data_IF_801655156722
#
_entry.id   IF_801655156722
#
_cell.length_a   1.000
_cell.length_b   1.000
_cell.length_c   1.000
_cell.angle_alpha   90.00
_cell.angle_beta   90.00
_cell.angle_gamma   90.00
#
_symmetry.space_group_name_H-M   'P 1'
#
loop_
_entity.id
_entity.type
_entity.pdbx_description
1 polymer ?
#
# COMPACT_ATOMS: atom_id res chain seq x y z
N UNK A 1 -0.55 0.77 65.94
CA UNK A 1 -0.67 2.15 65.32
C UNK A 1 -0.79 1.95 63.78
N UNK A 2 -2.38 1.84 63.62
CA UNK A 2 -2.49 1.77 62.56
C UNK A 2 -3.07 3.25 61.24
N UNK A 3 -1.96 3.55 60.45
CA UNK A 3 -1.92 4.63 59.30
C UNK A 3 -2.42 4.39 58.18
N UNK A 4 -3.21 4.83 57.86
CA UNK A 4 -4.78 4.79 57.11
C UNK A 4 -4.36 4.50 55.68
N UNK A 5 -5.60 3.56 54.95
CA UNK A 5 -5.49 3.18 53.78
C UNK A 5 -6.52 3.53 53.23
N UNK A 6 -6.45 5.17 52.07
CA UNK A 6 -7.69 5.56 52.02
C UNK A 6 -7.47 7.08 51.02
N UNK A 7 -7.62 6.98 49.77
CA UNK A 7 -7.62 8.12 48.75
C UNK A 7 -7.23 8.09 47.61
N UNK A 8 -6.69 6.94 47.07
CA UNK A 8 -6.25 6.90 45.48
C UNK A 8 -7.63 7.32 44.61
N UNK A 9 -8.79 6.88 44.56
CA UNK A 9 -10.20 6.40 43.74
C UNK A 9 -10.21 7.96 43.21
N UNK A 10 -9.77 9.05 43.92
CA UNK A 10 -10.53 10.04 43.17
C UNK A 10 -9.66 11.68 42.82
N UNK A 11 -8.05 10.60 42.21
CA UNK A 11 -8.05 11.72 41.59
C UNK A 11 -8.38 11.76 39.74
N UNK A 12 -8.59 10.46 39.52
CA UNK A 12 -8.79 10.34 37.92
C UNK A 12 -10.26 11.04 37.59
N UNK A 13 -10.93 11.75 38.60
CA UNK A 13 -12.16 12.49 37.74
C UNK A 13 -12.28 13.69 37.83
N UNK A 14 -10.81 14.66 37.76
CA UNK A 14 -10.65 15.84 36.95
C UNK A 14 -10.29 16.38 36.49
N UNK A 15 -9.73 15.07 35.34
CA UNK A 15 -8.62 15.39 34.25
C UNK A 15 -9.27 15.32 32.92
N UNK A 16 -10.60 15.26 32.91
CA UNK A 16 -11.77 15.09 31.92
C UNK A 16 -12.31 16.06 31.49
N UNK A 17 -11.91 17.88 31.68
CA UNK A 17 -13.45 18.90 31.94
C UNK A 17 -12.35 19.74 31.37
N UNK A 18 -11.14 19.77 31.05
CA UNK A 18 -9.97 20.69 30.25
C UNK A 18 -9.56 20.38 29.33
N UNK A 19 -10.38 20.10 27.91
CA UNK A 19 -9.76 20.36 26.54
C UNK A 19 -10.93 20.21 25.66
N UNK A 20 -11.61 21.62 25.92
CA UNK A 20 -12.38 22.49 25.17
C UNK A 20 -12.02 23.67 24.48
N UNK A 21 -11.11 23.86 24.20
CA UNK A 21 -10.99 25.00 23.97
C UNK A 21 -9.48 25.47 22.41
N UNK A 22 -8.89 24.27 22.00
CA UNK A 22 -8.19 24.64 21.07
C UNK A 22 -8.96 24.61 19.58
N UNK A 23 -8.69 26.28 19.24
CA UNK A 23 -9.22 26.32 17.89
C UNK A 23 -9.02 25.74 16.80
N UNK A 24 -9.73 24.61 16.03
CA UNK A 24 -9.53 24.41 14.98
C UNK A 24 -9.24 25.42 13.86
N UNK A 25 -7.92 25.74 13.91
CA UNK A 25 -7.42 26.85 12.57
C UNK A 25 -7.91 25.61 11.62
N UNK A 26 -8.78 25.67 10.61
CA UNK A 26 -9.17 24.89 9.24
C UNK A 26 -8.13 25.69 8.56
N UNK A 27 -7.42 25.36 8.63
CA UNK A 27 -6.22 25.74 7.34
C UNK A 27 -6.70 25.68 6.47
N UNK A 28 -7.31 26.81 5.43
CA UNK A 28 -7.82 26.39 4.09
C UNK A 28 -7.38 24.92 3.45
N UNK A 29 -8.72 24.32 2.97
CA UNK A 29 -7.94 23.24 2.14
C UNK A 29 -7.88 23.82 0.58
N UNK A 30 -6.28 23.89 1.05
CA UNK A 30 -5.73 24.43 -0.40
C UNK A 30 -5.80 23.49 -1.68
N UNK A 31 -7.09 23.54 -2.48
CA UNK A 31 -7.69 23.31 -3.46
C UNK A 31 -6.19 23.07 -4.66
N UNK A 32 -5.68 22.06 -4.70
CA UNK A 32 -4.91 21.75 -5.91
C UNK A 32 -5.33 22.28 -7.00
N UNK A 33 -4.23 23.63 -7.18
CA UNK A 33 -4.22 24.19 -8.83
C UNK A 33 -4.71 22.89 -9.56
N UNK A 34 -6.11 23.15 -10.16
CA UNK A 34 -6.15 22.16 -11.29
C UNK A 34 -5.26 22.82 -12.39
N UNK A 35 -3.91 22.49 -12.54
CA UNK A 35 -3.32 22.41 -14.09
C UNK A 35 -4.18 22.15 -15.31
N UNK A 36 -5.22 23.49 -15.91
CA UNK A 36 -5.20 23.43 -17.33
C UNK A 36 -4.27 22.58 -18.01
N UNK A 37 -4.13 21.22 -17.71
CA UNK A 37 -2.91 20.41 -19.04
C UNK A 37 -3.80 20.63 -20.44
N UNK A 38 -3.53 21.24 -20.79
CA UNK A 38 -3.86 21.25 -22.01
C UNK A 38 -4.22 19.83 -22.89
N UNK A 39 -5.27 19.62 -23.07
CA UNK A 39 -5.67 18.28 -23.83
C UNK A 39 -4.23 18.19 -25.03
N UNK A 40 -3.48 17.41 -24.31
CA UNK A 40 -2.92 16.86 -26.44
C UNK A 40 -3.58 15.82 -26.62
N UNK A 41 -4.40 15.98 -27.63
CA UNK A 41 -5.16 15.30 -28.97
C UNK A 41 -4.49 14.54 -29.13
N UNK A 42 -4.59 13.37 -28.83
CA UNK A 42 -3.96 11.92 -28.98
C UNK A 42 -5.12 11.71 -30.19
N UNK A 43 -4.52 11.98 -31.22
CA UNK A 43 -5.59 11.04 -32.32
C UNK A 43 -4.75 9.67 -32.49
N UNK A 44 -5.47 8.88 -31.11
CA UNK A 44 -5.44 7.68 -31.67
C UNK A 44 -7.02 6.52 -32.77
N UNK A 45 -6.09 6.23 -33.42
CA UNK A 45 -7.15 5.61 -34.72
C UNK A 45 -7.49 4.04 -33.56
N UNK A 46 -8.69 4.56 -32.60
CA UNK A 46 -9.11 3.49 -31.75
C UNK A 46 -10.12 2.63 -32.54
N UNK A 47 -9.55 1.98 -33.76
CA UNK A 47 -10.20 0.76 -34.55
C UNK A 47 -9.82 -0.78 -33.54
N UNK A 48 -11.55 -1.04 -33.37
CA UNK A 48 -12.14 -2.14 -32.67
C UNK A 48 -12.11 -2.92 -31.33
N UNK A 49 -12.72 -2.65 -30.72
CA UNK A 49 -13.16 -2.87 -29.32
C UNK A 49 -14.88 -2.18 -28.87
N UNK A 50 -15.65 -1.73 -29.79
CA UNK A 50 -16.91 -2.06 -29.62
C UNK A 50 -17.40 -2.38 -30.17
N UNK A 51 -17.23 -4.34 -30.07
CA UNK A 51 -17.96 -5.54 -30.61
C UNK A 51 -18.66 -6.00 -29.46
N UNK A 52 -18.42 -5.13 -28.01
CA UNK A 52 -19.08 -6.18 -26.71
C UNK A 52 -20.45 -4.72 -26.26
N UNK A 53 -20.59 -4.68 -26.88
CA UNK A 53 -22.12 -3.49 -26.52
C UNK A 53 -23.25 -3.30 -27.57
N UNK A 54 -23.35 -4.68 -28.85
CA UNK A 54 -24.42 -4.35 -29.81
C UNK A 54 -24.71 -5.74 -30.28
N UNK A 55 -24.87 -6.87 -29.59
CA UNK A 55 -25.42 -8.00 -30.05
C UNK A 55 -26.60 -8.15 -29.88
N UNK A 56 -27.50 -7.69 -28.76
CA UNK A 56 -28.64 -8.08 -28.13
C UNK A 56 -29.33 -6.52 -28.07
N UNK A 57 -29.03 -5.53 -29.13
CA UNK A 57 -29.75 -4.66 -29.26
C UNK A 57 -30.56 -4.54 -30.42
N UNK A 58 -31.36 -6.11 -31.16
CA UNK A 58 -31.69 -6.36 -32.12
C UNK A 58 -33.51 -6.47 -31.55
N UNK A 59 -33.52 -6.19 -30.31
CA UNK A 59 -34.60 -5.83 -29.88
C UNK A 59 -35.05 -5.85 -28.48
N UNK A 60 -34.49 -4.49 -28.05
CA UNK A 60 -34.96 -3.44 -26.89
C UNK A 60 -35.69 -2.88 -27.83
N UNK A 61 -36.59 -2.94 -27.55
CA UNK A 61 -37.87 -2.04 -27.89
C UNK A 61 -37.48 -0.42 -27.05
N UNK A 62 -36.67 0.49 -28.64
CA UNK A 62 -36.37 1.56 -28.19
C UNK A 62 -37.46 2.57 -26.86
N UNK A 63 -36.54 2.62 -26.10
CA UNK A 63 -37.37 3.25 -24.94
C UNK A 63 -38.08 4.41 -25.84
N UNK A 64 -39.23 4.22 -25.59
CA UNK A 64 -40.27 4.72 -26.19
C UNK A 64 -40.56 5.38 -24.78
N UNK A 65 -39.57 6.76 -24.56
CA UNK A 65 -40.21 7.71 -23.76
C UNK A 65 -41.22 8.30 -23.85
N UNK A 66 -42.35 7.93 -24.34
CA UNK A 66 -43.80 7.69 -24.10
C UNK A 66 -44.22 8.77 -22.64
N UNK A 67 -42.53 9.48 -21.77
CA UNK A 67 -42.81 10.13 -20.65
C UNK A 67 -42.90 11.28 -21.62
N UNK A 68 -43.72 11.33 -23.00
CA UNK A 68 -44.57 12.42 -22.70
C UNK A 68 -45.50 13.38 -21.83
N UNK A 69 -44.24 13.62 -20.56
CA UNK A 69 -44.80 14.05 -19.53
C UNK A 69 -46.21 15.23 -20.07
N UNK A 70 -47.23 14.91 -20.32
CA UNK A 70 -48.04 15.60 -20.53
C UNK A 70 -48.51 16.29 -18.85
N UNK A 71 -47.75 17.40 -18.75
CA UNK A 71 -48.10 18.27 -17.37
C UNK A 71 -49.00 18.98 -17.91
N UNK A 72 -49.95 19.20 -18.94
CA UNK A 72 -51.21 19.94 -19.36
C UNK A 72 -52.21 19.34 -19.39
N UNK A 73 -51.91 18.51 -18.10
CA UNK A 73 -53.58 18.26 -17.75
C UNK A 73 -54.56 19.14 -17.48
N UNK A 74 -54.45 19.54 -18.96
CA UNK A 74 -55.41 21.20 -18.39
C UNK A 74 -57.00 20.51 -19.80
N UNK A 75 -57.13 19.27 -19.41
CA UNK A 75 -58.72 19.46 -20.34
C UNK A 75 -59.78 20.71 -19.60
N UNK A 76 -59.32 21.64 -19.86
CA UNK A 76 -60.59 22.84 -19.94
C UNK A 76 -60.20 23.49 -21.31
N UNK A 77 -61.23 22.86 -21.95
CA UNK A 77 -62.09 23.71 -23.12
C UNK A 77 -62.40 25.23 -22.91
N UNK A 78 -61.60 25.67 -24.02
CA UNK A 78 -62.78 26.82 -24.84
C UNK A 78 -61.74 27.13 -25.94
N UNK A 79 -62.82 27.92 -27.22
CA UNK A 79 -62.43 27.95 -28.62
C UNK A 79 -61.36 29.31 -28.62
N UNK A 80 -60.65 29.17 -29.82
CA UNK A 80 -59.79 30.72 -30.53
C UNK A 80 -59.26 31.63 -30.08
N UNK A 81 -58.04 30.65 -29.94
CA UNK A 81 -56.67 31.69 -29.82
C UNK A 81 -55.60 31.50 -30.94
N UNK A 82 -55.84 31.97 -31.76
CA UNK A 82 -54.44 32.34 -32.63
C UNK A 82 -53.26 31.72 -32.63
N UNK A 83 -52.87 30.81 -33.48
CA UNK A 83 -51.44 30.17 -32.89
C UNK A 83 -50.77 30.96 -33.51
N UNK A 84 -49.96 32.17 -32.48
CA UNK A 84 -49.23 32.86 -32.59
C UNK A 84 -47.91 32.00 -32.14
N UNK A 85 -47.08 32.25 -33.44
CA UNK A 85 -45.79 31.20 -33.12
C UNK A 85 -45.22 31.46 -32.27
N UNK A 86 -44.88 30.57 -31.30
CA UNK A 86 -44.13 30.85 -30.00
C UNK A 86 -43.13 31.54 -30.53
N UNK A 87 -42.66 32.96 -29.92
CA UNK A 87 -41.72 33.48 -30.22
C UNK A 87 -40.31 33.00 -30.26
N UNK A 88 -39.34 33.10 -31.29
CA UNK A 88 -37.96 32.19 -31.24
C UNK A 88 -37.23 31.75 -29.92
N UNK A 89 -37.46 33.04 -29.11
CA UNK A 89 -36.68 33.58 -27.95
C UNK A 89 -37.57 32.33 -26.98
N UNK A 90 -38.83 31.98 -26.71
CA UNK A 90 -39.55 31.39 -25.77
C UNK A 90 -39.38 29.50 -26.26
N UNK A 91 -38.80 29.83 -27.72
CA UNK A 91 -38.53 28.31 -27.80
C UNK A 91 -36.98 27.71 -27.56
N UNK A 92 -36.01 28.86 -27.96
CA UNK A 92 -35.01 28.62 -27.67
C UNK A 92 -34.49 29.27 -26.02
N UNK A 93 -35.22 29.59 -25.27
CA UNK A 93 -35.02 29.44 -23.72
C UNK A 93 -35.38 27.98 -23.10
N UNK A 94 -36.44 27.38 -23.65
CA UNK A 94 -37.07 25.67 -23.60
C UNK A 94 -35.75 24.94 -23.86
N UNK A 95 -35.12 24.95 -25.08
CA UNK A 95 -34.32 24.54 -25.16
C UNK A 95 -32.79 24.40 -23.90
N UNK A 96 -32.82 25.67 -24.06
CA UNK A 96 -31.42 25.89 -23.17
C UNK A 96 -31.80 25.21 -21.87
N UNK A 97 -33.00 25.33 -21.11
CA UNK A 97 -33.34 24.73 -20.02
C UNK A 97 -33.20 23.49 -19.93
N UNK A 98 -34.07 22.98 -20.95
CA UNK A 98 -33.64 21.49 -21.23
C UNK A 98 -32.27 20.75 -20.66
N UNK A 99 -31.36 21.07 -21.81
CA UNK A 99 -29.75 21.22 -21.91
C UNK A 99 -29.50 21.63 -20.49
N UNK A 100 -29.79 22.23 -19.46
CA UNK A 100 -29.38 22.49 -18.64
C UNK A 100 -29.55 21.94 -17.51
N UNK A 101 -30.92 21.23 -17.30
CA UNK A 101 -31.27 20.06 -16.38
C UNK A 101 -30.90 19.00 -16.54
N UNK A 102 -30.21 18.69 -18.11
CA UNK A 102 -30.05 17.33 -18.82
C UNK A 102 -28.41 17.09 -18.30
N UNK A 103 -27.65 18.38 -18.64
CA UNK A 103 -26.20 18.26 -18.03
C UNK A 103 -26.10 18.66 -16.43
N UNK A 104 -26.92 18.77 -15.64
CA UNK A 104 -26.41 19.49 -14.39
C UNK A 104 -27.42 18.18 -13.90
N UNK A 105 -28.27 17.29 -13.82
CA UNK A 105 -28.47 16.22 -13.95
C UNK A 105 -26.98 14.89 -13.84
N UNK A 106 -26.87 14.78 -15.13
CA UNK A 106 -25.78 14.34 -15.45
C UNK A 106 -24.34 14.23 -14.78
N UNK A 107 -24.21 15.74 -14.50
CA UNK A 107 -22.89 16.70 -13.75
C UNK A 107 -23.50 16.33 -12.11
N UNK A 108 -23.83 16.04 -11.63
CA UNK A 108 -24.68 15.41 -10.28
C UNK A 108 -24.43 14.28 -9.94
N UNK A 109 -25.04 13.53 -11.40
CA UNK A 109 -24.65 11.61 -10.41
C UNK A 109 -23.53 11.53 -10.75
N UNK A 110 -22.84 12.25 -11.80
CA UNK A 110 -21.27 11.72 -11.47
C UNK A 110 -20.35 12.21 -10.35
N UNK A 111 -20.68 13.43 -10.23
CA UNK A 111 -19.64 14.19 -8.94
C UNK A 111 -20.50 13.24 -7.60
N UNK A 112 -21.47 13.17 -7.16
CA UNK A 112 -22.18 12.31 -6.38
C UNK A 112 -21.07 11.03 -6.42
N UNK A 113 -21.40 10.20 -7.65
CA UNK A 113 -20.28 8.66 -7.58
C UNK A 113 -19.20 9.19 -7.08
N UNK A 114 -18.31 9.94 -7.63
CA UNK A 114 -16.77 10.49 -7.33
C UNK A 114 -16.61 10.85 -5.75
N UNK A 115 -17.65 11.60 -5.80
CA UNK A 115 -17.31 11.73 -3.95
C UNK A 115 -17.47 10.78 -3.25
N UNK A 116 -19.05 9.82 -3.36
CA UNK A 116 -19.00 8.77 -2.50
C UNK A 116 -17.59 7.71 -2.75
N UNK A 117 -17.44 7.76 -3.85
CA UNK A 117 -15.99 6.37 -4.29
C UNK A 117 -14.66 7.18 -3.12
N UNK A 118 -14.78 8.46 -3.29
CA UNK A 118 -13.29 8.94 -3.22
C UNK A 118 -13.41 8.88 -1.59
N UNK A 119 -14.69 9.28 -1.07
CA UNK A 119 -14.59 9.07 0.59
C UNK A 119 -14.51 7.46 1.40
N UNK A 120 -15.06 6.37 0.43
CA UNK A 120 -14.67 4.97 0.43
C UNK A 120 -13.56 4.70 0.34
N UNK A 121 -12.82 5.15 -0.41
CA UNK A 121 -11.35 4.93 -0.77
C UNK A 121 -10.38 5.82 0.48
N UNK A 122 -10.47 6.68 0.79
CA UNK A 122 -10.25 7.63 1.77
C UNK A 122 -10.19 6.95 3.57
N UNK A 123 -11.12 6.30 3.04
CA UNK A 123 -11.45 5.50 4.83
C UNK A 123 -10.87 3.99 4.92
N UNK A 124 -10.93 3.24 3.26
CA UNK A 124 -10.38 2.42 3.11
C UNK A 124 -8.89 2.09 3.72
N UNK A 125 -8.33 3.62 2.58
CA UNK A 125 -6.46 3.83 3.02
C UNK A 125 -6.25 4.19 4.15
N UNK A 126 -7.28 4.81 4.96
CA UNK A 126 -6.55 5.72 6.73
C UNK A 126 -6.60 4.34 7.43
N UNK A 127 -7.56 3.23 7.53
CA UNK A 127 -7.45 1.64 7.47
C UNK A 127 -6.34 0.82 7.26
N UNK A 128 -6.04 0.85 6.10
CA UNK A 128 -5.41 -0.37 5.43
C UNK A 128 -4.03 0.14 5.69
N UNK A 129 -3.48 1.77 5.69
CA UNK A 129 -1.85 2.30 5.36
C UNK A 129 -1.34 2.21 6.22
N UNK A 130 -1.36 2.20 7.61
CA UNK A 130 -0.91 2.33 8.83
C UNK A 130 -0.67 0.72 9.34
N UNK A 131 -1.41 -0.07 9.13
CA UNK A 131 -1.30 -1.58 9.10
C UNK A 131 -1.18 -2.07 8.23
N UNK A 132 -0.49 -2.08 6.92
CA UNK A 132 0.78 -2.04 5.96
C UNK A 132 1.74 -2.11 5.94
N UNK A 133 2.21 -0.26 6.68
CA UNK A 133 3.47 -0.25 6.68
C UNK A 133 3.97 -0.68 8.40
N UNK A 134 3.03 -1.06 9.39
CA UNK A 134 3.68 -2.12 10.45
C UNK A 134 4.07 -2.96 10.17
N UNK A 135 3.64 -3.84 9.37
CA UNK A 135 3.79 -5.33 8.87
C UNK A 135 5.23 -4.99 7.56
N UNK A 136 5.04 -4.33 6.57
CA UNK A 136 6.45 -3.94 5.73
C UNK A 136 7.41 -3.46 6.69
N UNK A 137 7.37 -3.00 7.84
CA UNK A 137 8.93 -2.48 8.63
C UNK A 137 8.99 -3.91 9.37
N UNK A 138 8.22 -4.43 10.25
CA UNK A 138 8.89 -5.86 10.65
C UNK A 138 9.12 -6.64 9.84
N UNK A 139 8.67 -6.91 8.72
CA UNK A 139 9.27 -7.56 7.52
C UNK A 139 10.47 -7.48 7.16
N UNK A 140 10.90 -6.16 6.70
CA UNK A 140 12.21 -5.38 6.86
C UNK A 140 13.20 -5.53 8.00
N UNK A 141 12.61 -5.74 8.94
CA UNK A 141 14.01 -5.55 10.04
C UNK A 141 14.21 -7.04 10.30
N UNK A 142 13.40 -7.76 9.94
CA UNK A 142 13.68 -9.62 10.09
C UNK A 142 14.41 -10.20 9.12
N UNK A 143 14.26 -9.31 7.79
CA UNK A 143 15.16 -9.83 6.68
C UNK A 143 16.47 -9.08 6.52
N UNK A 144 16.56 -7.74 7.22
CA UNK A 144 17.72 -7.04 7.65
C UNK A 144 18.61 -8.02 8.89
N UNK A 145 18.30 -8.50 9.70
CA UNK A 145 18.87 -9.37 10.43
C UNK A 145 19.27 -10.57 9.94
N UNK A 146 18.64 -11.23 9.40
CA UNK A 146 18.83 -12.66 8.41
C UNK A 146 19.93 -12.58 7.37
N UNK A 147 20.28 -10.92 6.87
CA UNK A 147 21.18 -10.86 6.00
C UNK A 147 22.12 -9.96 6.50
N UNK A 148 22.33 -9.87 7.83
CA UNK A 148 23.02 -9.27 8.55
C UNK A 148 24.28 -10.56 9.62
N UNK A 149 23.20 -11.52 9.65
CA UNK A 149 23.70 -12.73 10.24
C UNK A 149 24.57 -13.67 8.84
N UNK A 150 24.07 -13.94 8.20
CA UNK A 150 24.68 -14.60 6.60
C UNK A 150 25.92 -13.39 6.77
N UNK A 151 26.09 -12.38 6.52
CA UNK A 151 27.44 -11.75 6.35
C UNK A 151 28.14 -11.46 7.80
N UNK A 152 27.58 -12.36 8.54
CA UNK A 152 29.36 -12.32 10.11
C UNK A 152 29.51 -13.77 10.23
N UNK A 153 28.53 -14.33 9.82
CA UNK A 153 28.81 -16.11 9.40
C UNK A 153 29.80 -16.11 8.66
N UNK A 154 29.92 -15.70 7.68
CA UNK A 154 30.93 -15.63 6.56
C UNK A 154 32.56 -14.69 6.72
N UNK A 155 32.00 -13.78 7.42
CA UNK A 155 33.86 -13.35 8.19
C UNK A 155 34.47 -13.86 9.25
N UNK A 156 33.50 -14.65 9.81
CA UNK A 156 34.08 -15.87 10.94
C UNK A 156 34.76 -17.08 10.34
N UNK A 157 34.19 -17.15 9.27
CA UNK A 157 35.00 -18.51 8.22
C UNK A 157 36.37 -18.10 8.19
N UNK A 158 36.58 -16.66 7.58
CA UNK A 158 38.13 -16.01 7.26
C UNK A 158 39.26 -16.34 8.38
N UNK A 159 38.49 -15.80 9.55
CA UNK A 159 39.61 -15.92 10.58
C UNK A 159 40.35 -17.63 11.25
N UNK A 160 39.35 -18.83 11.04
CA UNK A 160 39.78 -20.08 11.40
C UNK A 160 40.55 -20.91 10.25
N UNK A 161 40.99 -20.39 8.90
CA UNK A 161 41.49 -20.75 8.42
C UNK A 161 43.60 -20.58 8.70
N UNK A 162 43.70 -18.99 8.88
CA UNK A 162 44.88 -18.25 9.03
C UNK A 162 45.40 -19.37 10.42
N UNK A 163 44.83 -20.03 11.68
CA UNK A 163 45.59 -20.69 12.35
C UNK A 163 45.89 -21.57 12.79
N UNK A 164 45.93 -22.70 11.88
CA UNK A 164 45.77 -23.72 11.80
C UNK A 164 47.27 -24.47 11.32
N UNK A 165 47.77 -23.80 10.20
CA UNK A 165 48.66 -24.75 9.79
C UNK A 165 50.59 -23.71 10.12
N UNK A 166 50.51 -23.12 10.79
CA UNK A 166 52.38 -22.84 11.35
C UNK A 166 52.95 -23.40 12.06
N UNK A 167 52.45 -24.66 12.68
CA UNK A 167 53.45 -25.38 13.50
C UNK A 167 54.13 -26.36 12.63
N UNK A 168 55.06 -26.22 10.89
CA UNK A 168 55.75 -27.40 10.56
C UNK A 168 56.25 -26.08 9.27
N UNK A 169 56.97 -25.33 9.28
CA UNK A 169 58.48 -25.19 8.51
C UNK A 169 59.65 -24.58 9.14
N UNK A 170 60.14 -25.04 9.60
CA UNK A 170 62.18 -24.93 9.55
C UNK A 170 62.66 -23.89 8.44
N UNK A 171 63.26 -22.99 9.07
CA UNK A 171 64.28 -22.38 9.03
C UNK A 171 64.99 -22.75 7.74
N UNK A 172 64.69 -22.05 6.62
CA UNK A 172 65.90 -21.37 5.48
C UNK A 172 65.83 -20.04 5.42
N UNK A 173 66.83 -18.90 6.32
CA UNK A 173 66.86 -17.68 5.68
C UNK A 173 67.33 -18.19 3.52
N UNK A 174 67.45 -16.86 2.78
CA UNK A 174 68.27 -15.64 2.84
C UNK A 174 68.00 -14.10 2.93
N UNK A 175 68.64 -13.20 2.97
CA UNK A 175 69.20 -12.43 2.93
C UNK A 175 68.49 -11.25 1.66
N UNK A 176 68.08 -10.19 2.47
CA UNK A 176 68.34 -8.95 1.61
C UNK A 176 68.03 -8.19 0.36
N UNK A 177 67.26 -6.95 0.81
CA UNK A 177 67.48 -6.05 -0.41
C UNK A 177 66.06 -6.26 -1.50
N UNK A 178 65.41 -5.20 -1.53
CA UNK A 178 65.80 -3.54 -1.60
C UNK A 178 64.58 -3.01 -1.86
N UNK A 179 63.95 -1.79 -1.69
CA UNK A 179 63.40 -0.56 -2.23
C UNK A 179 62.08 -0.78 -2.97
N UNK A 180 61.47 -0.08 -3.26
CA UNK A 180 60.68 1.01 -3.70
C UNK A 180 59.26 1.38 -3.24
N UNK A 181 59.61 2.66 -2.11
CA UNK A 181 58.44 3.68 -2.37
C UNK A 181 57.57 3.74 -3.45
N UNK A 182 56.36 3.94 -3.12
CA UNK A 182 55.83 5.14 -3.85
C UNK A 182 54.61 5.40 -3.08
N UNK A 183 54.48 6.81 -2.76
CA UNK A 183 53.39 7.93 -2.26
C UNK A 183 52.82 8.02 -3.12
N UNK A 184 51.36 7.73 -3.12
CA UNK A 184 50.43 8.78 -4.12
C UNK A 184 49.08 8.96 -3.40
N UNK A 185 48.89 10.18 -2.26
CA UNK A 185 48.33 11.64 -3.03
C UNK A 185 47.44 11.49 -3.39
N UNK A 186 46.30 11.79 -4.26
CA UNK A 186 45.30 12.96 -3.34
C UNK A 186 43.47 12.96 -3.52
N UNK A 187 42.85 13.07 -3.12
CA UNK A 187 42.14 14.66 -2.21
C UNK A 187 41.10 14.85 -3.48
N UNK A 188 40.41 15.15 -3.17
CA UNK A 188 38.95 16.36 -3.36
C UNK A 188 37.77 15.19 -4.09
N UNK A 189 36.81 15.46 -4.42
CA UNK A 189 36.13 16.79 -4.03
C UNK A 189 34.16 16.22 -3.82
N UNK A 190 33.79 17.14 -3.15
CA UNK A 190 33.05 18.19 -3.39
C UNK A 190 31.19 18.12 -3.90
N UNK A 191 30.07 18.38 -3.18
CA UNK A 191 29.24 18.69 -3.89
C UNK A 191 28.82 18.74 -5.39
N UNK A 192 27.96 18.01 -5.94
CA UNK A 192 27.30 18.99 -7.17
C UNK A 192 25.46 18.34 -6.89
N UNK A 193 24.95 19.58 -6.30
CA UNK A 193 23.50 20.15 -6.93
C UNK A 193 23.35 20.24 -8.33
N UNK A 194 22.92 19.34 -9.26
CA UNK A 194 22.79 19.12 -10.58
C UNK A 194 20.96 19.41 -10.58
N UNK A 195 20.60 20.62 -10.37
CA UNK A 195 19.32 21.21 -10.93
C UNK A 195 19.59 20.70 -12.75
N UNK A 196 18.53 20.22 -13.33
CA UNK A 196 18.20 20.47 -14.89
C UNK A 196 17.47 19.59 -15.46
N UNK A 197 16.39 20.18 -16.31
CA UNK A 197 15.85 19.50 -17.17
C UNK A 197 14.48 17.72 -17.30
N UNK A 198 12.95 18.41 -17.16
CA UNK A 198 12.42 18.33 -18.23
C UNK A 198 13.09 18.13 -19.33
N UNK A 199 12.84 16.43 -20.01
CA UNK A 199 12.85 16.13 -21.44
C UNK A 199 12.20 13.96 -21.35
N UNK A 200 10.76 14.48 -21.87
CA UNK A 200 10.47 12.99 -22.65
C UNK A 200 10.08 12.11 -22.05
N UNK A 201 8.86 12.01 -22.26
CA UNK A 201 8.19 10.86 -21.62
C UNK A 201 8.23 9.74 -22.99
N UNK A 202 8.97 8.65 -22.98
CA UNK A 202 9.24 7.96 -23.93
C UNK A 202 7.91 7.21 -24.29
N UNK A 203 7.24 7.01 -25.09
CA UNK A 203 5.93 5.55 -25.13
C UNK A 203 5.91 4.41 -25.27
N UNK A 204 6.59 3.92 -23.66
CA UNK A 204 6.57 2.45 -23.76
C UNK A 204 5.42 1.51 -24.83
N UNK A 205 6.12 1.58 -25.72
CA UNK A 205 5.16 0.96 -26.86
C UNK A 205 5.35 -0.69 -26.67
N UNK A 206 4.38 -1.51 -26.80
CA UNK A 206 3.88 -2.76 -26.64
C UNK A 206 5.09 -3.93 -26.24
N UNK A 207 5.54 -4.55 -25.50
CA UNK A 207 5.84 -5.74 -25.35
C UNK A 207 5.10 -7.28 -25.41
N UNK A 208 5.45 -7.17 -26.91
CA UNK A 208 4.86 -8.34 -27.33
C UNK A 208 5.31 -9.03 -26.72
N UNK A 209 4.90 -10.72 -26.29
CA UNK A 209 5.21 -11.86 -26.06
C UNK A 209 6.46 -12.72 -26.28
N UNK A 210 8.05 -11.91 -26.83
CA UNK A 210 9.11 -12.40 -27.00
C UNK A 210 9.73 -13.24 -25.88
N UNK A 211 9.45 -14.64 -25.67
CA UNK A 211 10.24 -15.41 -24.97
C UNK A 211 11.84 -15.00 -25.76
N UNK A 212 12.78 -14.49 -24.57
CA UNK A 212 13.93 -14.56 -24.52
C UNK A 212 14.85 -15.94 -24.78
N UNK A 213 15.40 -16.52 -25.94
CA UNK A 213 15.58 -17.88 -26.39
C UNK A 213 16.93 -17.81 -25.34
N UNK A 214 17.22 -18.18 -24.44
CA UNK A 214 18.60 -18.41 -23.42
C UNK A 214 19.22 -18.92 -24.25
N UNK A 215 20.83 -18.57 -24.39
CA UNK A 215 21.81 -19.43 -24.93
C UNK A 215 21.97 -20.28 -24.55
N UNK A 216 22.33 -21.75 -25.37
CA UNK A 216 22.13 -22.83 -24.78
C UNK A 216 24.12 -23.27 -24.03
N UNK A 217 23.99 -22.77 -22.76
CA UNK A 217 25.29 -22.73 -21.97
C UNK A 217 25.31 -24.06 -22.05
N UNK A 218 26.56 -25.01 -22.76
CA UNK A 218 27.13 -26.03 -22.79
C UNK A 218 27.06 -26.75 -21.26
N UNK A 219 27.20 -27.76 -20.97
CA UNK A 219 26.64 -28.67 -19.58
C UNK A 219 28.41 -29.05 -19.67
N UNK A 220 29.13 -27.90 -18.71
CA UNK A 220 30.41 -28.27 -18.54
C UNK A 220 30.29 -29.11 -17.34
N UNK A 221 29.83 -30.32 -17.31
CA UNK A 221 30.01 -31.25 -15.83
C UNK A 221 31.49 -31.45 -15.71
N UNK A 222 32.18 -31.18 -14.38
CA UNK A 222 33.51 -31.03 -14.25
C UNK A 222 33.59 -30.42 -13.15
N UNK A 223 32.92 -29.68 -12.25
CA UNK A 223 33.52 -29.84 -11.15
C UNK A 223 32.48 -29.99 -9.61
N UNK A 224 32.53 -31.17 -8.96
CA UNK A 224 32.20 -31.37 -7.78
C UNK A 224 32.84 -31.06 -7.05
N UNK A 225 32.32 -29.57 -6.67
CA UNK A 225 32.41 -28.96 -5.57
C UNK A 225 31.82 -29.19 -4.75
N UNK A 226 32.10 -30.52 -3.91
CA UNK A 226 31.56 -31.06 -2.32
C UNK A 226 30.68 -29.93 -1.80
N UNK A 227 29.27 -30.84 -1.47
CA UNK A 227 28.88 -29.60 -0.68
C UNK A 227 29.96 -29.37 0.87
N UNK A 228 30.20 -27.81 0.64
CA UNK A 228 30.27 -27.47 1.81
C UNK A 228 29.69 -28.06 3.02
N UNK A 229 30.25 -28.32 4.30
CA UNK A 229 28.67 -28.74 4.98
C UNK A 229 28.69 -27.78 5.75
N UNK A 230 27.62 -27.34 5.56
CA UNK A 230 26.64 -26.17 6.30
C UNK A 230 27.17 -26.44 7.81
N UNK A 231 27.37 -25.51 8.67
CA UNK A 231 27.26 -25.69 10.23
C UNK A 231 25.74 -25.97 10.49
N UNK A 232 25.21 -26.48 11.30
CA UNK A 232 23.59 -26.61 11.49
C UNK A 232 23.96 -25.01 11.46
N UNK A 233 22.32 -24.58 10.68
CA UNK A 233 21.73 -23.31 11.07
C UNK A 233 22.00 -22.73 12.42
N UNK A 234 22.35 -21.75 13.12
CA UNK A 234 22.83 -20.98 13.97
C UNK A 234 20.71 -21.15 14.69
N UNK A 235 20.87 -21.50 16.08
CA UNK A 235 19.11 -21.40 16.25
C UNK A 235 18.46 -20.06 16.60
N UNK A 236 19.13 -19.19 16.13
CA UNK A 236 18.90 -17.92 15.64
C UNK A 236 18.51 -17.49 14.21
N UNK A 237 18.88 -18.30 13.45
CA UNK A 237 18.25 -18.32 12.29
C UNK A 237 16.86 -18.95 11.96
N UNK A 238 17.00 -20.19 12.88
CA UNK A 238 15.40 -20.79 12.94
C UNK A 238 14.70 -19.88 13.53
N UNK A 239 14.98 -18.97 14.72
CA UNK A 239 13.58 -17.93 15.02
C UNK A 239 13.32 -17.31 14.16
N UNK A 240 14.34 -16.24 13.53
CA UNK A 240 14.00 -15.27 12.14
C UNK A 240 13.26 -16.13 11.01
N UNK A 241 13.50 -17.40 10.67
CA UNK A 241 12.55 -17.78 9.81
C UNK A 241 11.00 -18.02 10.28
N UNK A 242 11.22 -18.12 11.54
CA UNK A 242 9.95 -18.75 12.43
C UNK A 242 8.86 -17.80 12.40
N UNK A 243 9.50 -16.29 12.48
CA UNK A 243 9.18 -15.09 13.00
C UNK A 243 8.58 -14.83 11.58
N UNK A 244 9.66 -14.66 10.45
CA UNK A 244 9.26 -14.58 8.87
C UNK A 244 8.18 -14.95 8.57
N UNK A 245 8.17 -16.20 9.07
CA UNK A 245 6.75 -16.88 8.22
C UNK A 245 5.36 -16.46 9.30
N UNK A 246 5.58 -16.30 10.69
CA UNK A 246 4.20 -15.01 10.98
C UNK A 246 4.21 -14.27 10.74
N UNK A 247 5.12 -13.21 9.94
CA UNK A 247 4.88 -11.64 9.63
C UNK A 247 4.50 -11.97 8.38
N UNK A 248 4.51 -12.79 7.46
CA UNK A 248 4.25 -13.24 6.12
C UNK A 248 2.52 -13.74 6.49
N UNK A 249 2.70 -14.37 6.85
CA UNK A 249 0.84 -15.17 7.45
C UNK A 249 -0.08 -13.70 7.81
N UNK A 250 0.93 -12.83 8.65
CA UNK A 250 -0.59 -11.53 8.77
C UNK A 250 -0.64 -10.75 7.38
N UNK A 251 -1.90 -11.31 6.71
CA UNK A 251 -1.92 -9.95 5.62
C UNK A 251 -3.24 -9.38 5.80
N UNK A 252 -2.90 -8.43 5.23
CA UNK A 252 -3.56 -7.00 5.47
C UNK A 252 -5.27 -7.48 5.93
N UNK A 253 -5.97 -8.13 4.59
CA UNK A 253 -6.69 -9.07 4.08
C UNK A 253 -7.73 -9.30 5.58
N UNK A 254 -6.55 -10.21 6.65
CA UNK A 254 -7.42 -10.61 8.03
C UNK A 254 -7.28 -9.58 8.98
N UNK A 255 -6.53 -8.78 9.07
CA UNK A 255 -6.47 -7.86 9.98
C UNK A 255 -7.57 -6.84 9.55
N UNK A 256 -8.08 -6.48 8.42
CA UNK A 256 -9.25 -5.35 8.43
C UNK A 256 -10.01 -6.11 7.96
N UNK A 257 -10.92 -7.52 8.20
CA UNK A 257 -11.63 -8.35 8.07
C UNK A 257 -12.45 -7.80 6.23
N UNK A 258 -13.17 -9.09 6.12
CA UNK A 258 -13.84 -8.82 5.07
C UNK A 258 -14.87 -7.68 5.26
N UNK A 259 -15.06 -6.64 3.83
CA UNK A 259 -15.94 -5.71 3.83
C UNK A 259 -17.37 -6.48 3.85
N UNK A 260 -17.78 -6.40 5.05
CA UNK A 260 -18.98 -7.12 5.15
C UNK A 260 -20.64 -6.33 5.09
N UNK A 261 -20.17 -4.83 4.28
CA UNK A 261 -21.15 -4.26 3.86
C UNK A 261 -21.25 -4.65 2.41
N UNK A 262 -20.22 -4.47 1.61
CA UNK A 262 -20.33 -5.16 -0.10
C UNK A 262 -21.21 -6.53 -0.01
N UNK A 263 -20.62 -7.44 1.18
CA UNK A 263 -21.04 -9.06 1.58
C UNK A 263 -22.32 -8.92 1.56
N UNK A 264 -22.87 -8.22 2.28
CA UNK A 264 -24.57 -8.09 2.70
C UNK A 264 -25.30 -7.88 1.50
N UNK A 265 -24.57 -6.69 0.79
CA UNK A 265 -25.37 -6.35 -0.44
C UNK A 265 -25.61 -6.93 -1.36
N UNK A 266 -24.13 -8.23 -1.77
CA UNK A 266 -24.35 -9.16 -2.66
C UNK A 266 -25.28 -10.04 -2.10
N UNK A 267 -25.70 -10.39 -0.94
CA UNK A 267 -26.43 -11.81 -0.26
C UNK A 267 -27.91 -10.71 -0.63
N UNK A 268 -28.15 -9.50 -0.56
CA UNK A 268 -29.36 -9.47 -0.98
C UNK A 268 -29.88 -9.40 -2.05
N UNK A 269 -29.16 -9.07 -2.93
CA UNK A 269 -29.00 -9.52 -4.67
C UNK A 269 -29.09 -10.58 -4.71
N UNK A 270 -28.66 -12.19 -4.29
CA UNK A 270 -28.75 -13.15 -4.04
C UNK A 270 -29.88 -13.85 -3.92
N UNK A 271 -31.11 -13.21 -3.10
CA UNK A 271 -32.03 -13.50 -2.23
C UNK A 271 -31.91 -14.53 -1.13
N UNK A 272 -30.25 -14.44 -0.66
CA UNK A 272 -30.01 -15.32 0.31
C UNK A 272 -30.63 -14.77 2.05
N UNK A 273 -30.97 -16.22 2.51
CA UNK A 273 -31.49 -15.99 4.01
C UNK A 273 -30.35 -15.04 4.90
N UNK A 274 -30.63 -14.30 5.43
CA UNK A 274 -30.05 -13.20 6.23
C UNK A 274 -29.40 -13.99 7.66
N UNK A 275 -29.83 -15.20 8.28
CA UNK A 275 -29.78 -15.57 8.99
C UNK A 275 -28.26 -16.53 9.13
N UNK A 276 -27.64 -16.50 8.32
CA UNK A 276 -26.49 -17.34 8.36
C UNK A 276 -25.25 -16.43 8.33
N UNK A 277 -25.45 -15.32 7.72
CA UNK A 277 -24.43 -14.08 7.42
C UNK A 277 -23.65 -13.43 8.61
N UNK A 278 -24.97 -13.67 10.11
CA UNK A 278 -24.82 -12.74 11.18
C UNK A 278 -23.29 -13.51 12.02
N UNK A 279 -23.31 -14.92 11.77
CA UNK A 279 -22.87 -15.99 12.29
C UNK A 279 -21.65 -16.13 12.11
N UNK A 280 -20.88 -15.82 10.60
CA UNK A 280 -19.64 -15.82 9.99
C UNK A 280 -19.00 -13.97 10.19
N UNK A 281 -20.00 -13.12 10.20
CA UNK A 281 -20.01 -11.68 10.16
C UNK A 281 -19.16 -11.69 11.88
N UNK A 282 -19.58 -12.12 12.93
CA UNK A 282 -19.00 -11.97 13.95
C UNK A 282 -17.87 -12.75 14.17
N UNK A 283 -17.88 -14.62 13.58
CA UNK A 283 -16.95 -15.13 14.02
C UNK A 283 -15.32 -14.55 13.13
N UNK A 284 -15.79 -14.15 12.16
CA UNK A 284 -14.21 -13.35 11.13
C UNK A 284 -14.11 -12.01 11.95
N UNK A 285 -14.95 -11.02 12.20
CA UNK A 285 -14.72 -9.90 12.88
C UNK A 285 -14.20 -9.99 14.53
N UNK A 286 -14.27 -10.93 15.05
CA UNK A 286 -13.39 -12.22 16.40
C UNK A 286 -11.97 -11.75 15.78
N UNK A 287 -12.05 -12.91 14.87
CA UNK A 287 -10.51 -13.68 14.07
C UNK A 287 -9.67 -12.32 13.78
N UNK A 288 -10.50 -10.83 13.20
CA UNK A 288 -9.98 -10.14 12.49
C UNK A 288 -9.22 -9.04 14.10
N UNK A 289 -9.80 -8.84 14.66
CA UNK A 289 -9.39 -8.79 16.27
C UNK A 289 -8.48 -9.39 17.14
N UNK A 290 -8.48 -10.58 17.06
CA UNK A 290 -7.36 -11.30 17.74
C UNK A 290 -6.15 -11.23 16.93
N UNK A 291 -6.26 -11.26 15.64
CA UNK A 291 -4.70 -10.89 15.24
C UNK A 291 -4.44 -9.41 15.02
N UNK A 292 -5.33 -8.68 15.27
CA UNK A 292 -4.94 -7.70 15.44
C UNK A 292 -4.49 -7.56 16.68
N UNK A 293 -4.66 -7.92 17.78
CA UNK A 293 -4.22 -7.69 18.99
C UNK A 293 -2.75 -8.35 19.27
N UNK A 294 -2.59 -9.62 18.67
CA UNK A 294 -1.36 -10.10 18.17
C UNK A 294 -0.33 -9.40 17.82
N UNK A 295 -0.29 -8.51 17.02
CA UNK A 295 0.38 -7.66 16.01
C UNK A 295 1.51 -6.81 16.83
N UNK A 296 1.09 -6.58 18.15
CA UNK A 296 1.42 -5.71 19.30
C UNK A 296 3.17 -6.25 19.70
N UNK A 297 2.16 -7.20 20.37
CA UNK A 297 3.37 -9.02 20.57
C UNK A 297 4.31 -9.06 19.89
N UNK A 298 3.74 -9.20 18.45
CA UNK A 298 4.84 -9.82 17.27
C UNK A 298 5.99 -8.96 17.14
N UNK A 299 5.35 -7.85 16.95
CA UNK A 299 6.31 -6.56 17.11
C UNK A 299 7.72 -6.31 18.13
N UNK A 300 6.94 -6.64 19.11
CA UNK A 300 7.98 -6.64 20.46
C UNK A 300 8.93 -7.68 20.65
N UNK A 301 8.24 -8.73 20.13
CA UNK A 301 9.06 -9.96 20.03
C UNK A 301 10.67 -9.95 18.94
N UNK A 302 9.84 -9.03 17.58
CA UNK A 302 11.04 -8.42 16.11
C UNK A 302 12.30 -7.49 16.72
N UNK A 303 11.72 -6.70 18.16
CA UNK A 303 12.40 -5.70 18.40
C UNK A 303 13.50 -6.24 19.22
N UNK A 304 12.87 -7.16 20.58
CA UNK A 304 13.98 -7.70 21.43
C UNK A 304 15.19 -8.37 20.61
N UNK A 305 14.37 -9.24 18.83
CA UNK A 305 15.81 -9.97 18.51
C UNK A 305 16.52 -9.23 18.15
N UNK A 306 16.11 -7.41 17.35
CA UNK A 306 16.93 -6.53 16.87
C UNK A 306 17.72 -6.32 17.87
N UNK A 307 17.18 -6.06 19.24
CA UNK A 307 18.35 -5.63 20.33
C UNK A 307 19.13 -6.85 20.82
N UNK A 308 18.75 -8.05 20.57
CA UNK A 308 19.60 -9.66 21.19
C UNK A 308 21.07 -8.91 19.98
N UNK A 309 20.61 -8.76 18.61
CA UNK A 309 21.39 -9.35 17.40
C UNK A 309 22.32 -8.25 17.63
N UNK A 310 21.96 -6.94 18.07
CA UNK A 310 23.16 -5.72 17.95
C UNK A 310 23.96 -5.49 19.08
N UNK A 311 23.78 -6.54 20.41
CA UNK A 311 24.41 -6.60 21.62
C UNK A 311 24.20 -5.43 22.30
N UNK A 312 23.02 -5.11 22.41
CA UNK A 312 22.87 -4.21 23.24
C UNK A 312 22.13 -4.36 24.55
N UNK A 313 21.70 -5.48 24.85
CA UNK A 313 21.69 -6.21 26.08
C UNK A 313 23.05 -6.27 27.38
N UNK A 314 23.51 -6.04 27.05
CA UNK A 314 24.78 -6.30 27.57
C UNK A 314 25.10 -4.37 28.48
N UNK A 315 24.82 -3.83 27.63
CA UNK A 315 25.06 -2.07 28.25
C UNK A 315 24.03 -2.12 29.33
N UNK A 316 22.54 -2.49 29.45
CA UNK A 316 21.57 -2.20 29.59
C UNK A 316 21.09 -3.36 31.71
N UNK A 317 22.44 -4.39 30.93
CA UNK A 317 22.88 -5.11 32.44
C UNK A 317 23.91 -4.42 33.18
N UNK A 318 24.74 -3.92 32.79
CA UNK A 318 25.78 -3.22 33.67
C UNK A 318 24.98 -1.28 34.01
N UNK A 319 24.13 -0.99 33.54
CA UNK A 319 23.25 -0.07 33.76
C UNK A 319 22.05 -0.38 34.97
N UNK A 320 22.08 -1.80 34.96
CA UNK A 320 20.97 -1.79 36.38
C UNK A 320 21.83 -2.87 37.77
N UNK A 321 23.05 -2.53 37.35
CA UNK A 321 24.08 -3.10 38.30
C UNK A 321 24.98 -2.01 38.93
N UNK A 322 24.97 -0.52 38.52
CA UNK A 322 25.16 0.52 38.79
C UNK A 322 24.67 1.33 39.50
#
# INVERSE_FOLDING_TARGET
>A
MPIALVDDAQRDARRSSEVEAEGHDVSPITTPAYNEAESNEVDGDDDNDDDWLMDDADQVPAPQVHGNLNINGHAGEEADSHGHPLDMTSRDSAKVQRVFYDTGYREGITSGKLSALQSGFDEGFNQAAPLGRARGFMRGQVLALMHWNMVNDARNEDEQDIGGSSSSSRSNEPSTSALSSSQGRQSRSAARAGKMARGGMRKLRGTANGAPHLPNVDENEGSSSSPRSRSPASSSDTNLRSLLKEVDSLNVDMLLGPDWEARRHAMEDSGGGMDDAGEEERASLAKARQKRDELPDLKERVERLVRQSCGLEEADRDAQVA
#
